data_IF_978226064401
#
_entry.id   IF_978226064401
#
_cell.length_a   1.000
_cell.length_b   1.000
_cell.length_c   1.000
_cell.angle_alpha   90.00
_cell.angle_beta   90.00
_cell.angle_gamma   90.00
#
_symmetry.space_group_name_H-M   'P 1'
#
loop_
_entity.id
_entity.type
_entity.pdbx_description
1 polymer ?
#
# COMPACT_ATOMS: atom_id res chain seq x y z
N UNK A 1 -22.40 -6.49 -1.57
CA UNK A 1 -21.36 -6.77 -2.87
C UNK A 1 -20.95 -7.92 -2.41
N UNK A 2 -19.87 -9.17 -3.19
CA UNK A 2 -18.62 -9.49 -2.98
C UNK A 2 -17.82 -8.74 -3.73
N UNK A 3 -16.01 -9.35 -3.54
CA UNK A 3 -15.35 -8.89 -4.60
C UNK A 3 -15.81 -9.74 -5.89
N UNK A 4 -15.11 -9.00 -6.54
CA UNK A 4 -15.73 -9.86 -8.11
C UNK A 4 -14.63 -11.50 -7.99
N UNK A 5 -15.12 -12.61 -8.85
CA UNK A 5 -14.97 -13.65 -8.42
C UNK A 5 -13.24 -14.10 -9.50
N UNK A 6 -12.78 -14.53 -9.07
CA UNK A 6 -11.37 -14.63 -10.03
C UNK A 6 -11.85 -15.44 -11.24
N UNK A 7 -10.97 -15.39 -12.48
CA UNK A 7 -11.42 -15.41 -14.32
C UNK A 7 -9.72 -15.50 -14.62
N UNK A 8 -10.53 -16.32 -15.60
CA UNK A 8 -9.10 -16.00 -16.81
C UNK A 8 -8.55 -14.96 -17.29
N UNK A 9 -9.85 -13.99 -17.59
CA UNK A 9 -9.37 -12.74 -18.12
C UNK A 9 -9.07 -11.32 -17.06
N UNK A 10 -9.63 -11.52 -15.64
CA UNK A 10 -9.64 -10.75 -14.90
C UNK A 10 -8.51 -10.51 -13.84
N UNK A 11 -7.70 -9.69 -13.75
CA UNK A 11 -6.18 -9.58 -12.99
C UNK A 11 -6.35 -8.90 -11.58
N UNK A 12 -5.80 -9.24 -10.46
CA UNK A 12 -5.09 -8.43 -9.54
C UNK A 12 -3.67 -7.41 -9.65
N UNK A 13 -3.77 -6.38 -9.43
CA UNK A 13 -2.63 -5.79 -9.45
C UNK A 13 -2.09 -5.37 -7.87
N UNK A 14 -0.81 -5.47 -7.99
CA UNK A 14 -0.01 -5.43 -6.58
C UNK A 14 1.20 -4.47 -6.80
N UNK A 15 1.38 -2.71 -6.58
CA UNK A 15 2.03 -1.87 -6.39
C UNK A 15 3.14 -2.60 -5.52
N UNK A 16 4.69 -2.42 -5.66
CA UNK A 16 5.31 -2.89 -4.49
C UNK A 16 5.50 -4.11 -4.05
N UNK A 17 5.25 -4.97 -5.30
CA UNK A 17 5.21 -6.25 -5.01
C UNK A 17 6.32 -7.41 -4.79
N UNK A 18 7.78 -6.84 -4.58
CA UNK A 18 9.11 -6.89 -4.73
C UNK A 18 9.68 -7.55 -3.27
N UNK A 19 9.25 -7.01 -2.37
CA UNK A 19 9.34 -7.18 -0.81
C UNK A 19 7.66 -6.97 0.19
N UNK A 20 7.98 -7.89 1.07
CA UNK A 20 6.96 -7.51 2.35
C UNK A 20 5.93 -7.87 2.13
N UNK A 21 5.00 -6.23 2.65
CA UNK A 21 3.42 -6.72 2.16
C UNK A 21 3.17 -6.96 0.94
N UNK A 22 3.54 -6.05 -0.08
CA UNK A 22 3.70 -6.51 -1.27
C UNK A 22 3.39 -7.67 -1.79
N UNK A 23 4.52 -8.64 -1.67
CA UNK A 23 4.75 -10.03 -1.94
C UNK A 23 3.44 -10.65 -1.15
N UNK A 24 3.30 -10.23 -0.01
CA UNK A 24 2.54 -11.61 0.78
C UNK A 24 1.07 -10.81 0.32
N UNK A 25 0.71 -9.82 0.00
CA UNK A 25 -0.67 -9.71 -1.00
C UNK A 25 -0.66 -10.42 -2.43
N UNK A 26 0.41 -10.37 -3.13
CA UNK A 26 0.31 -11.31 -4.32
C UNK A 26 0.38 -12.69 -4.07
N UNK A 27 0.81 -13.18 -2.85
CA UNK A 27 0.87 -14.84 -2.40
C UNK A 27 -0.67 -14.66 -2.23
N UNK A 28 -1.40 -14.57 -1.29
CA UNK A 28 -2.72 -14.57 -0.69
C UNK A 28 -3.29 -14.08 -1.80
N UNK A 29 -3.43 -13.12 -3.01
CA UNK A 29 -4.28 -13.18 -3.86
C UNK A 29 -4.11 -14.48 -4.90
N UNK A 30 -2.36 -14.78 -5.20
CA UNK A 30 -2.99 -16.32 -5.71
C UNK A 30 -3.63 -17.39 -5.00
N UNK A 31 -3.03 -17.31 -3.61
CA UNK A 31 -3.96 -18.23 -3.04
C UNK A 31 -5.28 -18.22 -3.17
N UNK A 32 -5.81 -17.00 -3.33
CA UNK A 32 -7.30 -16.86 -3.78
C UNK A 32 -7.47 -17.01 -5.17
N UNK A 33 -7.02 -17.77 -6.44
CA UNK A 33 -7.23 -17.93 -7.58
C UNK A 33 -7.10 -16.78 -8.41
N UNK A 34 -6.46 -15.22 -8.23
CA UNK A 34 -6.58 -14.48 -8.82
C UNK A 34 -5.34 -14.38 -9.42
N UNK A 35 -5.08 -14.32 -11.15
CA UNK A 35 -3.93 -13.93 -11.27
C UNK A 35 -3.50 -12.41 -11.38
N UNK A 36 -1.75 -12.46 -11.04
CA UNK A 36 -1.31 -11.09 -10.89
C UNK A 36 -0.98 -10.38 -11.89
N UNK A 37 -0.50 -9.07 -12.04
CA UNK A 37 0.24 -8.40 -12.28
C UNK A 37 0.99 -7.63 -11.58
N UNK A 38 2.04 -7.85 -11.72
CA UNK A 38 3.50 -7.37 -10.02
C UNK A 38 4.18 -6.59 -10.59
N UNK A 39 3.73 -5.44 -10.23
CA UNK A 39 4.67 -3.76 -9.93
C UNK A 39 5.73 -3.76 -9.03
N UNK A 40 6.90 -3.85 -9.67
CA UNK A 40 8.21 -2.94 -8.95
C UNK A 40 8.85 -2.82 -9.92
N UNK A 41 10.46 -2.06 -9.24
CA UNK A 41 11.69 -1.71 -9.82
C UNK A 41 12.19 -3.04 -10.16
N UNK A 42 12.53 -3.88 -8.77
CA UNK A 42 13.37 -5.00 -8.95
C UNK A 42 12.86 -6.28 -9.87
N UNK A 43 12.95 -6.33 -11.21
CA UNK A 43 12.70 -7.07 -12.21
C UNK A 43 13.04 -8.66 -12.04
N UNK A 44 13.88 -8.98 -11.22
CA UNK A 44 14.91 -10.15 -10.98
C UNK A 44 13.48 -10.89 -9.89
N UNK A 45 13.48 -9.94 -8.92
CA UNK A 45 12.37 -10.52 -7.79
C UNK A 45 10.97 -10.53 -8.35
N UNK A 46 10.73 -9.76 -8.75
CA UNK A 46 9.54 -9.79 -9.64
C UNK A 46 9.03 -11.23 -10.46
N UNK A 47 10.18 -11.71 -11.25
CA UNK A 47 10.40 -13.15 -11.72
C UNK A 47 10.16 -14.20 -11.16
N UNK A 48 10.93 -14.06 -9.77
CA UNK A 48 11.14 -15.34 -9.22
C UNK A 48 9.94 -15.42 -8.33
N UNK A 49 8.76 -14.27 -7.74
CA UNK A 49 7.88 -14.40 -7.32
C UNK A 49 6.78 -14.72 -8.27
N UNK A 50 6.70 -14.19 -9.92
CA UNK A 50 5.68 -14.69 -10.74
C UNK A 50 5.73 -16.48 -11.22
N UNK A 51 7.34 -17.27 -11.22
CA UNK A 51 7.50 -18.14 -11.31
C UNK A 51 6.59 -19.36 -10.44
N UNK A 52 6.87 -18.36 -8.73
CA UNK A 52 6.75 -19.59 -7.26
C UNK A 52 5.20 -19.09 -7.57
N UNK A 53 4.67 -18.15 -7.38
CA UNK A 53 2.99 -18.14 -7.57
C UNK A 53 2.33 -18.81 -8.44
N UNK A 54 3.08 -18.88 -10.01
CA UNK A 54 2.48 -19.93 -11.37
C UNK A 54 2.31 -21.33 -10.77
N UNK A 55 3.91 -21.79 -10.27
CA UNK A 55 3.88 -23.21 -9.72
C UNK A 55 3.44 -23.68 -8.45
N UNK A 56 2.94 -23.07 -7.60
CA UNK A 56 2.46 -22.81 -6.27
C UNK A 56 1.03 -23.31 -6.47
N UNK A 57 0.11 -22.04 -7.54
CA UNK A 57 -1.59 -21.62 -7.51
C UNK A 57 -2.07 -22.40 -9.00
N UNK A 58 -0.99 -22.33 -9.89
CA UNK A 58 -1.65 -22.32 -11.27
C UNK A 58 -1.96 -21.02 -11.76
N UNK A 59 -2.02 -19.95 -11.20
CA UNK A 59 -2.11 -18.67 -11.66
C UNK A 59 -1.37 -18.28 -12.60
N UNK A 60 -1.73 -17.05 -13.61
CA UNK A 60 -1.02 -16.37 -14.36
C UNK A 60 -0.23 -15.04 -13.52
N UNK A 61 1.21 -14.62 -13.24
CA UNK A 61 1.43 -13.90 -13.00
C UNK A 61 2.42 -13.18 -14.09
N UNK A 62 2.04 -11.91 -14.17
CA UNK A 62 2.47 -11.01 -15.17
C UNK A 62 3.52 -9.98 -14.75
N UNK A 63 4.42 -9.53 -15.07
CA UNK A 63 5.76 -8.52 -14.62
C UNK A 63 5.74 -7.18 -14.79
N UNK A 64 5.73 -6.28 -14.10
CA UNK A 64 6.33 -4.70 -15.08
C UNK A 64 7.25 -4.33 -14.02
N UNK A 65 8.60 -4.53 -14.57
CA UNK A 65 9.69 -4.10 -13.63
C UNK A 65 9.90 -2.63 -13.83
N UNK A 66 9.22 -1.59 -13.23
CA UNK A 66 9.13 0.13 -13.69
C UNK A 66 9.31 0.77 -12.31
N UNK A 67 9.52 2.03 -11.95
CA UNK A 67 9.40 2.67 -11.45
C UNK A 67 8.51 3.85 -10.94
N UNK A 68 7.53 3.64 -10.29
CA UNK A 68 6.01 4.12 -9.76
C UNK A 68 6.01 5.67 -9.76
N UNK A 69 7.82 5.98 -9.18
CA UNK A 69 7.88 7.23 -9.39
C UNK A 69 7.97 8.22 -10.18
N UNK A 70 8.35 7.63 -11.60
CA UNK A 70 8.90 8.05 -13.11
C UNK A 70 7.54 8.06 -13.17
N UNK A 71 7.27 9.34 -13.99
CA UNK A 71 5.94 9.60 -14.78
C UNK A 71 5.66 9.31 -16.13
N UNK A 72 6.80 8.77 -16.63
CA UNK A 72 7.30 8.31 -17.98
C UNK A 72 6.86 6.77 -17.79
N UNK A 73 7.34 6.35 -16.95
CA UNK A 73 7.01 4.82 -16.94
C UNK A 73 5.61 4.38 -16.70
N UNK A 74 5.01 5.53 -15.64
CA UNK A 74 4.07 4.87 -14.83
C UNK A 74 2.79 4.97 -15.52
N UNK A 75 2.64 6.36 -16.68
CA UNK A 75 1.58 6.99 -17.51
C UNK A 75 1.28 5.36 -18.41
N UNK A 76 2.31 4.87 -19.11
CA UNK A 76 2.36 3.54 -19.90
C UNK A 76 1.38 2.35 -19.26
N UNK A 77 1.72 2.25 -17.80
CA UNK A 77 0.93 1.28 -17.16
C UNK A 77 -0.53 1.44 -16.84
N UNK A 78 -0.76 3.03 -16.23
CA UNK A 78 -1.91 3.52 -16.33
C UNK A 78 -2.97 3.16 -17.40
N UNK A 79 -2.27 3.70 -18.90
CA UNK A 79 -2.88 3.04 -19.74
C UNK A 79 -3.00 1.59 -20.14
N UNK A 80 -2.33 0.94 -19.78
CA UNK A 80 -2.62 -0.64 -19.98
C UNK A 80 -3.54 -1.35 -18.72
N UNK A 81 -3.82 -0.64 -17.74
CA UNK A 81 -4.81 -1.05 -16.81
C UNK A 81 -6.08 -0.38 -16.90
N UNK A 82 -6.45 1.12 -17.42
CA UNK A 82 -7.68 1.47 -17.95
C UNK A 82 -8.48 0.29 -18.89
N UNK A 83 -7.77 -0.07 -19.95
CA UNK A 83 -8.06 -0.91 -20.76
C UNK A 83 -8.58 -2.37 -20.53
N UNK A 84 -8.04 -2.57 -18.91
CA UNK A 84 -7.98 -4.46 -18.80
C UNK A 84 -9.20 -4.03 -17.79
N UNK A 85 -9.69 -5.76 -17.58
CA UNK A 85 -10.60 -6.83 -16.62
C UNK A 85 -9.51 -6.30 -15.38
N UNK A 86 -9.83 -5.40 -14.62
CA UNK A 86 -9.06 -5.45 -13.07
C UNK A 86 -10.11 -5.29 -11.86
N UNK A 87 -9.83 -6.70 -11.14
CA UNK A 87 -10.45 -7.06 -10.54
C UNK A 87 -10.34 -6.06 -8.61
N UNK A 88 -9.02 -6.23 -8.99
CA UNK A 88 -8.30 -5.50 -7.38
C UNK A 88 -7.28 -4.95 -7.83
N UNK A 89 -7.04 -3.76 -7.29
CA UNK A 89 -6.37 -2.92 -7.47
C UNK A 89 -5.26 -2.94 -6.06
N UNK A 90 -4.35 -3.76 -5.68
CA UNK A 90 -3.38 -3.09 -4.33
C UNK A 90 -2.41 -1.89 -4.39
N UNK A 91 -2.75 -0.85 -4.52
CA UNK A 91 -1.39 0.41 -4.23
C UNK A 91 -1.12 0.71 -2.80
N UNK A 92 0.22 -0.42 -3.15
CA UNK A 92 0.85 -0.92 -1.76
C UNK A 92 2.34 -0.23 -2.34
N UNK A 93 3.08 -0.18 -2.97
CA UNK A 93 4.24 1.23 -3.55
C UNK A 93 4.58 2.11 -2.21
N UNK A 94 5.00 1.96 -1.41
CA UNK A 94 5.79 3.40 -0.91
C UNK A 94 7.50 2.84 -0.43
N UNK A 95 7.96 3.97 0.28
CA UNK A 95 9.02 4.53 0.65
C UNK A 95 8.95 5.65 1.49
N UNK A 96 9.77 5.56 2.68
CA UNK A 96 9.99 6.53 3.76
C UNK A 96 11.53 6.93 3.43
N UNK A 97 11.61 7.91 4.17
CA UNK A 97 13.01 8.78 4.79
C UNK A 97 12.70 9.52 6.17
N UNK A 98 13.93 9.32 6.70
CA UNK A 98 13.97 9.47 8.34
C UNK A 98 15.28 10.98 8.41
N UNK A 99 14.41 11.81 9.04
CA UNK A 99 15.62 13.41 9.10
C UNK A 99 14.75 14.17 8.93
N UNK A 100 15.90 15.36 9.45
CA UNK A 100 14.83 17.09 9.26
C UNK A 100 14.78 17.23 7.44
N UNK A 101 13.73 17.62 6.81
CA UNK A 101 13.40 18.09 5.95
C UNK A 101 14.72 18.83 5.05
N UNK A 102 15.01 19.71 5.60
CA UNK A 102 16.02 20.41 5.12
C UNK A 102 17.48 19.79 4.84
N UNK A 103 17.16 19.02 5.47
CA UNK A 103 18.66 18.07 5.39
C UNK A 103 18.96 16.64 4.27
N UNK A 104 17.65 16.56 3.90
CA UNK A 104 17.51 15.36 2.94
C UNK A 104 17.55 15.51 1.69
N UNK A 105 17.25 14.35 0.77
CA UNK A 105 17.87 14.48 -0.56
C UNK A 105 16.50 15.57 -1.07
N UNK A 106 16.39 16.70 -2.18
CA UNK A 106 15.38 17.01 -2.31
C UNK A 106 14.54 16.43 -3.41
N UNK A 107 15.66 15.45 -4.42
CA UNK A 107 14.82 15.04 -5.24
C UNK A 107 14.36 13.52 -5.21
N UNK A 108 15.25 13.00 -3.94
CA UNK A 108 14.08 11.13 -3.40
C UNK A 108 12.93 12.08 -2.50
N UNK A 109 13.03 12.93 -1.99
CA UNK A 109 11.55 13.41 -1.47
C UNK A 109 10.78 14.06 -2.19
N UNK A 110 11.38 14.52 -3.26
CA UNK A 110 9.93 14.16 -4.24
C UNK A 110 9.77 13.27 -4.82
N UNK A 111 10.21 12.60 -5.30
CA UNK A 111 10.17 10.83 -5.78
C UNK A 111 9.34 9.75 -4.77
N UNK A 112 9.55 10.38 -3.24
CA UNK A 112 8.41 9.90 -2.03
C UNK A 112 7.14 10.65 -2.15
N UNK A 113 6.93 11.51 -2.45
CA UNK A 113 5.28 11.89 -3.28
C UNK A 113 5.01 12.12 -4.21
N UNK A 114 5.67 11.32 -5.44
CA UNK A 114 5.47 10.65 -6.82
C UNK A 114 4.67 9.47 -6.09
N UNK A 115 5.91 8.29 -5.71
CA UNK A 115 5.55 7.19 -5.61
C UNK A 115 4.34 6.90 -4.44
N UNK A 116 4.63 7.47 -3.53
CA UNK A 116 3.43 7.47 -2.03
C UNK A 116 1.70 8.10 -1.91
N UNK A 117 1.90 9.07 -3.57
CA UNK A 117 0.36 9.77 -3.24
C UNK A 117 0.09 9.72 -5.39
N UNK A 118 1.07 10.37 -5.80
CA UNK A 118 0.56 10.55 -7.16
C UNK A 118 0.22 9.28 -7.85
N UNK A 119 1.21 8.05 -7.52
CA UNK A 119 1.20 7.13 -8.06
C UNK A 119 -0.21 6.25 -7.99
N UNK A 120 -0.18 6.52 -6.24
CA UNK A 120 -1.58 5.82 -6.18
C UNK A 120 -2.56 6.88 -6.68
N UNK A 121 -3.15 7.74 -6.67
CA UNK A 121 -3.84 8.44 -7.42
C UNK A 121 -4.11 8.11 -8.91
N UNK A 122 -3.43 7.90 -9.60
CA UNK A 122 -2.91 7.88 -11.10
C UNK A 122 -3.58 6.54 -11.63
N UNK A 123 -3.06 5.35 -10.69
CA UNK A 123 -3.64 4.35 -11.23
C UNK A 123 -4.86 3.49 -10.46
N UNK A 124 -5.49 4.21 -9.46
CA UNK A 124 -6.46 4.52 -8.78
C UNK A 124 -7.58 4.77 -10.24
N UNK A 125 -7.31 5.99 -10.16
CA UNK A 125 -8.58 7.14 -11.52
C UNK A 125 -8.17 5.72 -12.69
N UNK A 126 -6.92 5.33 -13.33
CA UNK A 126 -6.89 4.32 -14.31
C UNK A 126 -7.74 3.12 -14.36
N UNK A 127 -8.45 2.46 -13.00
CA UNK A 127 -9.19 1.51 -12.70
C UNK A 127 -10.27 1.30 -12.63
N UNK A 128 -10.92 2.76 -12.40
CA UNK A 128 -12.13 3.10 -11.74
C UNK A 128 -13.06 3.22 -12.50
N UNK A 129 -12.93 3.63 -13.70
CA UNK A 129 -13.68 3.40 -14.89
C UNK A 129 -15.00 2.15 -15.13
N UNK A 130 -13.54 1.50 -15.59
CA UNK A 130 -13.96 0.02 -16.00
C UNK A 130 -14.78 -1.08 -14.37
N UNK A 131 -14.34 -0.57 -13.31
CA UNK A 131 -14.81 -1.31 -12.41
C UNK A 131 -15.90 -0.83 -11.67
N UNK A 132 -16.52 0.63 -11.77
CA UNK A 132 -17.73 1.16 -12.21
C UNK A 132 -18.55 0.72 -13.04
N UNK A 133 -18.31 0.89 -14.42
CA UNK A 133 -18.92 0.09 -15.27
C UNK A 133 -19.73 -1.46 -14.97
N UNK A 134 -18.53 -2.49 -14.48
CA UNK A 134 -18.63 -3.55 -14.26
C UNK A 134 -19.80 -3.58 -13.04
N UNK A 135 -20.02 -2.60 -12.71
CA UNK A 135 -20.16 -2.58 -10.61
C UNK A 135 -19.66 -3.67 -10.03
N UNK A 136 -18.15 -3.57 -10.36
CA UNK A 136 -17.56 -4.51 -9.38
C UNK A 136 -15.91 -4.36 -9.32
N UNK A 137 -15.26 -4.38 -8.34
CA UNK A 137 -13.63 -4.16 -8.15
C UNK A 137 -13.62 -4.22 -6.65
N UNK A 138 -12.41 -3.80 -6.20
CA UNK A 138 -11.83 -3.76 -5.16
C UNK A 138 -10.12 -3.26 -4.90
N UNK A 139 -10.78 -1.95 -4.27
CA UNK A 139 -8.95 -1.01 -4.04
C UNK A 139 -8.90 -0.92 -3.13
N UNK A 140 -7.44 -1.63 -2.78
CA UNK A 140 -6.86 -1.36 -1.43
C UNK A 140 -5.82 -0.26 -1.30
N UNK A 141 -5.64 0.27 -0.38
CA UNK A 141 -4.56 1.51 -0.53
C UNK A 141 -3.87 1.26 0.99
N UNK A 142 -2.43 1.30 0.74
CA UNK A 142 -1.43 0.87 1.58
C UNK A 142 -1.14 2.44 1.93
N UNK A 143 -1.99 3.17 3.16
CA UNK A 143 -1.75 4.30 3.71
C UNK A 143 -0.53 4.15 4.90
N UNK A 144 -0.88 4.85 6.27
CA UNK A 144 0.00 4.18 7.62
C UNK A 144 -0.84 5.03 8.50
N UNK A 145 -0.43 4.34 9.84
CA UNK A 145 -0.72 5.14 11.20
C UNK A 145 0.03 6.87 10.81
N UNK A 146 1.20 7.06 10.41
CA UNK A 146 2.00 8.23 10.42
C UNK A 146 0.55 9.27 9.87
N UNK A 147 0.08 8.66 8.36
CA UNK A 147 -0.69 9.96 8.17
C UNK A 147 -2.07 10.30 8.82
N UNK A 148 -1.70 9.94 10.50
CA UNK A 148 -3.10 10.60 11.37
C UNK A 148 -2.63 11.37 11.99
N UNK A 149 -1.30 11.83 11.89
CA UNK A 149 -0.80 12.81 12.99
C UNK A 149 0.70 13.79 12.36
N UNK A 150 0.69 14.99 13.01
CA UNK A 150 1.94 15.59 12.24
C UNK A 150 3.12 14.93 12.60
N UNK A 151 4.52 14.19 12.10
CA UNK A 151 5.39 14.00 12.32
C UNK A 151 7.30 14.56 12.06
N UNK A 152 7.11 15.37 12.93
CA UNK A 152 8.60 15.89 12.83
C UNK A 152 9.68 14.52 12.17
N UNK A 153 10.49 15.21 11.58
CA UNK A 153 11.69 14.46 11.01
C UNK A 153 11.19 13.24 10.08
N UNK A 154 10.03 13.20 9.42
CA UNK A 154 9.02 12.48 8.57
C UNK A 154 8.31 13.51 7.67
N UNK A 155 8.39 14.10 7.84
CA UNK A 155 7.94 15.42 7.20
C UNK A 155 7.05 15.07 5.91
N UNK A 156 7.43 14.80 4.98
CA UNK A 156 7.20 13.98 3.54
C UNK A 156 6.14 13.18 3.74
N UNK A 157 7.12 11.83 3.99
CA UNK A 157 5.85 10.57 4.32
C UNK A 157 4.85 10.38 4.93
N UNK A 158 4.74 11.26 6.35
CA UNK A 158 3.74 11.58 6.98
C UNK A 158 2.44 13.10 5.80
N UNK A 159 2.92 13.37 5.49
CA UNK A 159 2.52 14.03 4.81
C UNK A 159 1.36 13.09 3.28
N UNK A 160 2.75 12.54 2.49
CA UNK A 160 1.98 11.56 1.10
C UNK A 160 0.89 10.55 1.51
N UNK A 161 1.32 9.79 3.33
CA UNK A 161 0.24 8.95 3.74
C UNK A 161 -0.79 9.68 4.55
N UNK A 162 -1.31 10.85 4.78
CA UNK A 162 -2.10 11.62 5.32
C UNK A 162 -2.99 11.97 3.84
N UNK A 163 -2.41 12.24 2.85
CA UNK A 163 -3.00 11.66 1.23
C UNK A 163 -3.59 10.66 1.33
N UNK A 164 -3.06 9.42 1.04
CA UNK A 164 -3.78 8.29 1.01
C UNK A 164 -4.78 8.03 1.87
N UNK A 165 -4.50 7.95 3.02
CA UNK A 165 -5.43 8.36 4.40
C UNK A 165 -6.87 8.11 3.91
N UNK A 166 -6.68 9.88 3.77
CA UNK A 166 -7.48 10.91 3.17
C UNK A 166 -8.37 10.46 1.95
N UNK A 167 -7.72 10.27 0.81
CA UNK A 167 -7.96 9.89 -0.24
C UNK A 167 -8.86 8.82 -0.04
N UNK A 168 -8.31 7.64 0.30
CA UNK A 168 -8.90 6.26 0.36
C UNK A 168 -10.42 6.33 1.03
N UNK A 169 -10.54 7.31 2.34
CA UNK A 169 -11.71 7.08 2.84
C UNK A 169 -12.82 8.31 1.74
N UNK A 170 -12.76 9.22 1.68
CA UNK A 170 -13.35 9.75 0.56
C UNK A 170 -14.03 9.07 -0.59
N UNK A 171 -12.81 8.43 -1.21
CA UNK A 171 -13.10 7.69 -2.65
C UNK A 171 -14.31 6.32 -2.18
N UNK A 172 -13.94 5.81 -0.77
CA UNK A 172 -14.99 5.05 -0.64
C UNK A 172 -16.61 5.61 -0.32
N UNK A 173 -17.09 6.54 0.01
CA UNK A 173 -18.06 7.53 0.52
C UNK A 173 -18.61 7.42 -1.17
N UNK A 174 -17.70 8.13 -2.33
CA UNK A 174 -18.30 8.28 -3.45
C UNK A 174 -18.76 7.16 -4.01
N UNK A 175 -18.35 5.76 -4.21
CA UNK A 175 -18.39 4.92 -4.64
C UNK A 175 -19.61 4.06 -3.72
N UNK A 176 -19.75 4.47 -2.71
CA UNK A 176 -21.21 3.83 -2.26
C UNK A 176 -22.24 3.32 -3.24
N UNK A 177 -22.94 2.41 -3.04
CA UNK A 177 -23.90 1.85 -3.85
C UNK A 177 -23.35 1.74 -5.49
N UNK A 178 -21.68 1.74 -5.79
CA UNK A 178 -21.68 1.69 -7.35
C UNK A 178 -20.98 0.60 -7.63
N UNK A 179 -20.57 -0.52 -6.24
CA UNK A 179 -20.26 -2.29 -6.30
C UNK A 179 -18.90 -2.24 -6.45
N UNK A 180 -17.82 -0.80 -5.80
CA UNK A 180 -16.83 -0.89 -5.72
C UNK A 180 -16.07 -0.79 -4.56
N UNK A 181 -15.30 -1.78 -3.99
CA UNK A 181 -14.89 -2.10 -2.36
C UNK A 181 -13.55 -0.84 -2.31
N UNK A 182 -13.79 -0.20 -1.40
CA UNK A 182 -12.12 0.51 -0.81
C UNK A 182 -11.83 0.27 0.43
N UNK A 183 -10.80 0.00 0.77
CA UNK A 183 -10.21 -0.31 2.16
C UNK A 183 -8.93 0.23 2.27
N UNK A 184 -8.86 1.34 3.20
CA UNK A 184 -7.08 1.60 3.85
C UNK A 184 -6.69 0.31 4.62
N UNK A 185 -5.73 0.46 3.93
CA UNK A 185 -4.72 -0.61 4.94
C UNK A 185 -3.69 0.56 5.72
N UNK A 186 -4.12 1.08 7.16
CA UNK A 186 -2.74 1.68 7.44
C UNK A 186 -2.08 1.39 9.00
N UNK A 187 -1.08 0.27 8.22
CA UNK A 187 -0.28 -0.31 8.90
C UNK A 187 0.87 0.06 10.24
N UNK A 188 0.95 -0.36 11.23
CA UNK A 188 2.07 -0.18 11.92
C UNK A 188 3.48 -0.51 11.59
N UNK A 189 4.32 -1.17 12.55
CA UNK A 189 5.56 -2.04 12.21
C UNK A 189 5.27 -3.12 11.72
N UNK A 190 5.44 -3.50 10.33
CA UNK A 190 5.74 -4.91 9.71
C UNK A 190 6.84 -5.58 9.66
N UNK A 191 7.21 -7.10 10.22
CA UNK A 191 8.21 -7.40 9.71
C UNK A 191 8.31 -7.75 8.14
N UNK A 192 9.49 -7.36 7.19
CA UNK A 192 9.27 -7.68 6.10
C UNK A 192 10.47 -8.00 5.60
N UNK A 193 11.06 -8.67 4.72
CA UNK A 193 12.86 -9.16 3.99
C UNK A 193 12.87 -7.65 3.73
N UNK A 194 12.84 -7.00 4.12
CA UNK A 194 13.62 -5.57 3.22
C UNK A 194 15.12 -5.06 3.95
N UNK A 195 15.89 -5.21 3.48
CA UNK A 195 17.26 -5.13 4.50
C UNK A 195 17.43 -3.84 4.96
N UNK A 196 16.73 -2.58 4.27
CA UNK A 196 16.43 -1.07 4.65
C UNK A 196 15.75 -1.17 6.28
N UNK A 197 15.12 -2.15 6.60
CA UNK A 197 14.36 -2.33 7.98
C UNK A 197 15.31 -2.22 9.17
N UNK A 198 16.47 -3.35 8.60
CA UNK A 198 17.17 -3.32 10.00
C UNK A 198 18.05 -2.79 11.29
N UNK A 199 18.28 -1.55 10.41
CA UNK A 199 18.62 -0.56 11.43
C UNK A 199 17.07 -0.11 12.35
N UNK A 200 16.35 0.32 12.05
CA UNK A 200 15.07 0.98 12.54
C UNK A 200 14.10 -0.31 13.12
N UNK A 201 13.97 -1.83 12.55
CA UNK A 201 14.01 -3.00 13.00
C UNK A 201 14.23 -3.13 14.69
N UNK A 202 15.60 -2.47 14.87
CA UNK A 202 16.41 -3.02 16.04
C UNK A 202 15.91 -1.54 17.29
N UNK A 203 15.20 -0.74 16.83
CA UNK A 203 14.57 0.56 17.96
C UNK A 203 12.95 -0.33 18.27
N UNK A 204 12.58 -0.83 17.75
CA UNK A 204 11.25 -1.39 18.07
C UNK A 204 11.25 -2.39 19.01
N UNK A 205 10.19 -2.33 20.03
CA UNK A 205 10.08 -4.04 20.96
C UNK A 205 8.95 -5.26 19.69
N UNK A 206 9.50 -6.05 20.26
CA UNK A 206 9.31 -7.05 19.29
C UNK A 206 7.31 -7.67 19.05
N UNK A 207 7.11 -7.32 20.17
CA UNK A 207 5.75 -7.27 20.28
C UNK A 207 4.88 -6.39 19.83
N UNK A 208 5.22 -5.26 19.16
CA UNK A 208 5.05 -4.63 18.27
C UNK A 208 4.47 -5.19 16.61
N UNK A 209 5.67 -5.81 16.30
CA UNK A 209 5.78 -6.31 15.06
C UNK A 209 4.39 -6.90 14.78
N UNK A 210 3.92 -7.53 13.77
CA UNK A 210 2.98 -7.99 12.58
C UNK A 210 3.99 -8.72 11.77
N UNK A 211 3.11 -9.59 11.44
CA UNK A 211 3.54 -10.33 9.52
C UNK A 211 3.22 -9.84 8.73
N UNK A 212 4.08 -9.84 7.17
CA UNK A 212 3.81 -9.17 5.94
C UNK A 212 2.49 -10.37 6.18
N UNK A 213 2.61 -11.80 6.05
CA UNK A 213 1.27 -12.37 5.72
C UNK A 213 -0.18 -12.28 6.49
N UNK A 214 0.06 -12.59 7.59
CA UNK A 214 -0.99 -12.07 8.13
C UNK A 214 -1.71 -10.24 7.85
N UNK A 215 -1.01 -9.70 7.82
CA UNK A 215 -1.30 -7.81 7.10
C UNK A 215 -2.53 -8.09 5.71
N UNK A 216 -1.65 -9.22 4.70
CA UNK A 216 -2.21 -9.31 3.87
C UNK A 216 -2.78 -9.74 3.55
N UNK A 217 -3.15 -11.20 4.42
CA UNK A 217 -4.36 -12.27 4.65
C UNK A 217 -5.72 -10.86 5.16
N UNK A 218 -5.75 -9.97 6.71
CA UNK A 218 -6.27 -9.35 7.17
C UNK A 218 -6.69 -8.39 6.35
N UNK A 219 -5.85 -7.85 5.22
CA UNK A 219 -5.88 -6.47 4.59
C UNK A 219 -7.35 -7.27 3.45
N UNK A 220 -7.44 -8.15 2.85
CA UNK A 220 -7.62 -8.90 1.30
C UNK A 220 -9.25 -9.16 2.12
N UNK A 221 -9.28 -9.77 2.96
CA UNK A 221 -10.42 -10.23 4.18
C UNK A 221 -11.60 -8.74 4.24
N UNK A 222 -10.93 -7.98 4.90
CA UNK A 222 -11.72 -6.59 5.04
C UNK A 222 -11.86 -5.82 4.15
N UNK A 223 -10.94 -6.04 2.69
CA UNK A 223 -11.47 -5.29 1.13
C UNK A 223 -12.61 -6.02 0.91
N UNK A 224 -12.67 -7.47 1.07
CA UNK A 224 -14.04 -7.95 0.42
C UNK A 224 -14.93 -7.88 1.60
N UNK A 225 -15.02 -7.73 2.70
CA UNK A 225 -16.09 -7.15 3.57
C UNK A 225 -16.33 -5.67 3.10
N UNK A 226 -15.93 -5.18 2.63
CA UNK A 226 -15.88 -3.49 2.21
C UNK A 226 -15.95 -3.08 3.49
N UNK A 227 -15.13 -3.55 4.30
CA UNK A 227 -14.44 -2.44 5.59
C UNK A 227 -13.71 -1.24 5.30
N UNK A 228 -13.83 0.10 5.86
CA UNK A 228 -13.48 1.45 5.36
C UNK A 228 -12.04 1.34 5.97
N UNK A 229 -11.53 0.92 7.05
CA UNK A 229 -9.57 0.87 7.43
C UNK A 229 -9.72 -0.59 8.21
N UNK A 230 -8.19 -0.93 7.52
CA UNK A 230 -7.82 -2.20 8.68
C UNK A 230 -6.33 -1.63 9.25
N UNK A 231 -6.50 -1.71 10.74
CA UNK A 231 -4.88 -1.91 11.51
C UNK A 231 -4.30 -3.09 11.82
N UNK A 232 -3.29 -3.19 11.30
CA UNK A 232 -2.96 -5.25 11.82
C UNK A 232 -2.28 -4.49 13.39
N UNK A 233 -2.37 -5.43 14.20
CA UNK A 233 -2.44 -5.22 15.36
C UNK A 233 -3.06 -4.57 16.47
N UNK A 234 -2.86 -5.00 17.63
CA UNK A 234 -3.74 -4.26 18.95
C UNK A 234 -3.07 -3.20 19.05
N UNK A 235 -1.72 -2.86 19.27
CA UNK A 235 -1.17 -1.94 19.41
C UNK A 235 -0.72 -0.89 18.85
N UNK A 236 -0.51 -1.22 17.56
CA UNK A 236 -1.19 -0.37 16.52
C UNK A 236 -2.31 0.54 15.86
N UNK A 237 -3.62 -0.50 16.26
CA UNK A 237 -5.03 0.16 16.55
C UNK A 237 -5.04 1.18 17.45
N UNK A 238 -4.60 0.75 18.99
CA UNK A 238 -4.43 1.69 19.52
C UNK A 238 -4.06 3.28 19.47
N UNK A 239 -2.79 2.77 18.75
CA UNK A 239 -1.78 4.05 18.22
C UNK A 239 -2.40 4.90 16.93
N UNK A 240 -2.60 4.03 16.31
CA UNK A 240 -3.59 5.25 14.96
C UNK A 240 -5.02 5.69 15.78
N UNK A 241 -5.59 5.43 16.93
CA UNK A 241 -6.87 5.64 17.37
C UNK A 241 -6.12 7.14 17.58
N UNK A 242 -5.51 6.75 18.64
CA UNK A 242 -4.55 7.98 20.06
C UNK A 242 -4.16 9.09 18.54
N UNK A 243 -3.29 8.73 17.55
CA UNK A 243 -3.06 9.91 16.62
C UNK A 243 -4.56 10.12 16.25
N UNK A 244 -5.50 9.97 16.01
CA UNK A 244 -6.26 10.22 14.80
C UNK A 244 -7.03 11.60 15.80
N UNK A 245 -7.16 11.22 17.16
CA UNK A 245 -8.21 12.09 18.34
C UNK A 245 -7.14 12.67 19.27
N UNK A 246 -5.77 12.37 19.40
CA UNK A 246 -5.44 13.36 20.31
C UNK A 246 -5.10 14.37 20.08
N UNK A 247 -4.57 15.78 20.70
CA UNK A 247 -4.16 17.28 20.38
C UNK A 247 -3.23 17.17 20.02
N UNK A 248 -2.72 17.30 18.42
CA UNK A 248 -1.65 17.57 17.52
C UNK A 248 -0.67 18.32 18.70
N UNK A 249 -0.60 19.39 19.08
CA UNK A 249 0.32 19.77 19.69
C UNK A 249 1.13 19.32 21.31
N UNK A 250 0.03 18.37 21.81
CA UNK A 250 1.04 17.22 22.66
C UNK A 250 1.61 15.52 22.18
N UNK A 251 0.89 15.39 20.96
CA UNK A 251 1.89 14.36 20.48
C UNK A 251 2.67 13.99 19.10
N UNK A 252 2.73 15.58 18.77
CA UNK A 252 3.78 15.46 17.66
C UNK A 252 5.26 16.10 18.13
N UNK A 253 5.71 16.68 19.25
CA UNK A 253 6.68 16.65 20.13
C UNK A 253 7.20 15.74 20.72
N UNK A 254 6.31 14.37 20.87
CA UNK A 254 6.73 12.99 21.61
C UNK A 254 6.89 12.29 20.32
N UNK A 255 6.23 12.44 19.44
CA UNK A 255 6.55 11.52 17.97
C UNK A 255 7.80 11.93 17.27
N UNK A 256 8.47 13.29 17.74
CA UNK A 256 9.07 13.67 16.55
C UNK A 256 10.48 13.50 17.14
N UNK A 257 10.65 13.17 18.71
CA UNK A 257 11.50 12.81 19.77
C UNK A 257 11.66 11.13 19.22
N UNK A 258 10.87 10.37 18.58
CA UNK A 258 10.90 8.75 18.88
C UNK A 258 11.40 9.12 17.14
N UNK A 259 11.17 9.65 16.60
CA UNK A 259 11.18 9.37 14.94
C UNK A 259 12.80 10.28 14.59
N UNK A 260 13.12 11.27 15.70
CA UNK A 260 14.72 11.92 15.34
C UNK A 260 15.74 10.47 15.47
N UNK A 261 15.16 9.39 16.78
CA UNK A 261 15.98 8.44 16.90
C UNK A 261 16.21 7.71 15.77
N UNK A 262 15.16 7.59 15.37
CA UNK A 262 15.12 6.36 14.27
C UNK A 262 16.05 7.22 12.58
N UNK A 263 15.98 8.22 12.59
CA UNK A 263 16.96 8.92 11.62
C UNK A 263 18.21 8.87 11.79
N UNK A 264 19.18 8.88 13.05
CA UNK A 264 20.28 9.14 13.60
C UNK A 264 21.13 8.37 14.15
#
# INVERSE_FOLDING_TARGET
MSLPAPTAENRAVVTGASSGIGTALAEELARRGYSTILVARRGDLLNELAQRLTEQYGVTAEVRAIDLSDREQRAPLAAELAERDIAILCNNAGVATFGPVAELDPDFERAIMELNAVAVHDLTLAVLPGMIARRGGGILITGSAAGNMPIPNNATYAASKAFTNSFSESLRGELTGKGVHVTLLAPGPVRTDNPDQDEVGTKIPDFIWVTAAYTAKLSLDALARNKMRVVPGLISKGMSVAGQYAPRALTAPIVGSFYKKLGG
#
